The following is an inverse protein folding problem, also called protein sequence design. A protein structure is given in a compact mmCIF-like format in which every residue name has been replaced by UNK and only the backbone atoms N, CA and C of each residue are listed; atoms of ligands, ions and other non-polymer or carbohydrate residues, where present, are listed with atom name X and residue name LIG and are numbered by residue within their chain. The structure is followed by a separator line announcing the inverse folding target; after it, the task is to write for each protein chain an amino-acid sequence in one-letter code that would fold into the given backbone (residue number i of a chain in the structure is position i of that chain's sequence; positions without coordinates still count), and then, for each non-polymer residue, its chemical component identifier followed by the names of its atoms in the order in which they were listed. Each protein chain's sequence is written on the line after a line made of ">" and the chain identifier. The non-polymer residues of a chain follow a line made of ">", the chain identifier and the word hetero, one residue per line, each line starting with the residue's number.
data_IF_524953114046
#
_entry.id   IF_524953114046
#
_cell.length_a   1.000
_cell.length_b   1.000
_cell.length_c   1.000
_cell.angle_alpha   90.00
_cell.angle_beta   90.00
_cell.angle_gamma   90.00
#
_symmetry.space_group_name_H-M   'P 1'
#
loop_
_entity.id
_entity.type
_entity.pdbx_description
1 polymer ?
#
# COMPACT_ATOMS: atom_id res chain seq x y z
N UNK A 1 55.26 -27.71 15.78
CA UNK A 1 54.10 -26.99 15.45
C UNK A 1 52.85 -26.81 14.56
N UNK A 2 52.65 -28.33 14.28
CA UNK A 2 51.33 -28.79 13.78
C UNK A 2 49.89 -28.83 15.20
N UNK A 3 50.14 -29.10 15.96
CA UNK A 3 49.72 -29.31 17.74
C UNK A 3 48.83 -27.49 17.81
N UNK A 4 49.46 -26.51 17.28
CA UNK A 4 48.90 -25.21 18.04
C UNK A 4 48.18 -24.73 16.52
N UNK A 5 48.42 -24.78 14.78
CA UNK A 5 47.37 -24.59 14.26
C UNK A 5 46.31 -25.68 14.37
N UNK A 6 46.05 -26.71 14.76
CA UNK A 6 44.92 -27.35 15.07
C UNK A 6 44.23 -26.78 16.07
N UNK A 7 44.74 -26.44 17.21
CA UNK A 7 43.87 -25.54 18.20
C UNK A 7 43.50 -24.39 17.80
N UNK A 8 44.30 -23.57 16.96
CA UNK A 8 43.69 -22.49 16.05
C UNK A 8 42.60 -22.39 15.49
N UNK A 9 42.50 -23.54 14.47
CA UNK A 9 41.71 -24.14 13.51
C UNK A 9 40.67 -24.24 14.59
N UNK A 10 40.49 -24.92 15.33
CA UNK A 10 39.37 -25.54 16.05
C UNK A 10 38.82 -24.95 16.87
N UNK A 11 39.74 -23.79 17.26
CA UNK A 11 39.40 -22.49 18.63
C UNK A 11 38.38 -21.47 17.01
N UNK A 12 38.47 -21.30 15.83
CA UNK A 12 38.40 -20.57 14.75
C UNK A 12 36.92 -21.07 14.85
N UNK A 13 37.01 -22.24 14.35
CA UNK A 13 35.46 -22.59 14.10
C UNK A 13 34.47 -22.60 14.74
N UNK A 14 34.89 -23.01 16.09
CA UNK A 14 33.81 -23.03 17.14
C UNK A 14 33.61 -21.28 17.62
N UNK A 15 34.34 -20.54 17.26
CA UNK A 15 33.51 -18.63 16.97
C UNK A 15 32.75 -18.78 15.96
N UNK A 16 33.46 -19.20 15.23
CA UNK A 16 32.62 -18.87 13.91
C UNK A 16 30.55 -19.75 14.52
N UNK A 17 30.85 -20.54 14.18
CA UNK A 17 29.86 -21.70 15.05
C UNK A 17 28.84 -21.01 15.66
N UNK A 18 29.61 -20.66 17.36
CA UNK A 18 28.99 -19.79 18.33
C UNK A 18 28.30 -18.21 17.89
N UNK A 19 29.39 -17.50 17.15
CA UNK A 19 28.50 -16.33 16.64
C UNK A 19 27.55 -16.88 15.35
N UNK A 20 27.47 -17.61 14.56
CA UNK A 20 26.18 -17.94 13.57
C UNK A 20 24.91 -18.70 14.51
N UNK A 21 25.12 -19.26 15.75
CA UNK A 21 24.41 -20.03 16.40
C UNK A 21 23.70 -18.47 17.81
N UNK A 22 24.13 -17.37 17.86
CA UNK A 22 23.65 -16.61 17.96
C UNK A 22 23.08 -15.19 17.66
N UNK A 23 23.12 -15.35 15.85
CA UNK A 23 22.49 -14.73 15.01
C UNK A 23 21.20 -15.25 15.06
N UNK A 24 21.23 -16.96 14.93
CA UNK A 24 19.82 -17.35 15.05
C UNK A 24 19.38 -17.37 16.11
N UNK A 25 19.73 -17.52 16.97
CA UNK A 25 18.70 -16.98 17.93
C UNK A 25 18.24 -16.13 18.11
N UNK A 26 18.71 -14.91 17.67
CA UNK A 26 18.32 -13.64 17.93
C UNK A 26 17.12 -13.54 17.05
N UNK A 27 16.86 -14.13 15.48
CA UNK A 27 16.46 -14.60 14.58
C UNK A 27 14.83 -15.07 15.08
N UNK A 28 15.53 -15.89 15.48
CA UNK A 28 14.41 -16.65 16.23
C UNK A 28 13.22 -16.30 17.35
N UNK A 29 14.42 -15.39 18.23
CA UNK A 29 13.63 -14.48 19.36
C UNK A 29 13.03 -13.26 18.89
N UNK A 30 13.10 -12.86 18.24
CA UNK A 30 12.62 -11.93 17.02
C UNK A 30 11.21 -12.40 16.65
N UNK A 31 11.13 -13.55 15.93
CA UNK A 31 10.35 -14.15 14.96
C UNK A 31 9.26 -14.88 15.96
N UNK A 32 9.22 -15.23 17.26
CA UNK A 32 8.79 -15.56 18.58
C UNK A 32 7.95 -14.92 19.14
N UNK A 33 8.32 -13.42 19.10
CA UNK A 33 8.19 -12.27 19.72
C UNK A 33 6.62 -11.80 19.29
N UNK A 34 7.18 -11.82 17.58
CA UNK A 34 6.12 -11.01 16.50
C UNK A 34 5.02 -11.99 16.77
N UNK A 35 5.31 -13.60 16.71
CA UNK A 35 4.28 -14.23 16.47
C UNK A 35 3.38 -14.35 17.77
N UNK A 36 3.55 -13.84 18.96
CA UNK A 36 2.92 -13.78 20.29
C UNK A 36 2.06 -12.65 19.98
N UNK A 37 2.92 -11.41 19.63
CA UNK A 37 1.89 -10.52 19.37
C UNK A 37 0.55 -10.19 18.47
N UNK A 38 1.07 -11.34 17.60
CA UNK A 38 0.18 -11.46 16.63
C UNK A 38 -1.25 -12.80 17.05
N UNK A 39 -0.77 -13.23 17.80
CA UNK A 39 -1.98 -14.39 18.29
C UNK A 39 -2.48 -14.06 19.78
N UNK A 40 -2.30 -12.14 20.11
CA UNK A 40 -2.68 -11.67 21.48
C UNK A 40 -2.43 -12.08 22.71
N UNK A 41 -1.80 -13.03 22.71
CA UNK A 41 -0.78 -13.30 23.84
C UNK A 41 0.36 -12.57 24.80
N UNK A 42 0.41 -11.39 23.82
CA UNK A 42 1.90 -10.67 24.51
C UNK A 42 0.90 -9.70 24.22
N UNK A 43 1.20 -8.37 25.02
CA UNK A 43 0.88 -7.21 25.28
C UNK A 43 1.43 -6.40 24.00
N UNK A 44 1.02 -5.62 23.25
CA UNK A 44 1.94 -5.24 21.96
C UNK A 44 2.94 -4.82 22.21
N UNK A 45 4.14 -4.94 21.83
CA UNK A 45 5.69 -4.09 21.66
C UNK A 45 4.92 -3.36 20.63
N UNK A 46 4.99 -1.91 21.11
CA UNK A 46 4.39 -0.29 20.54
C UNK A 46 5.35 -0.10 19.56
N UNK A 47 6.34 -0.38 19.32
CA UNK A 47 7.91 0.22 18.90
C UNK A 47 8.13 0.03 17.77
N UNK A 48 8.06 -1.57 17.36
CA UNK A 48 8.30 -2.45 15.79
C UNK A 48 7.46 -2.07 14.47
N UNK A 49 7.88 -1.05 13.85
CA UNK A 49 6.50 -0.68 12.57
C UNK A 49 6.50 -2.06 12.02
N UNK A 50 7.01 -3.26 12.06
CA UNK A 50 7.11 -4.59 10.99
C UNK A 50 6.19 -5.72 12.57
N UNK A 51 5.82 -5.17 13.62
CA UNK A 51 5.28 -5.73 14.56
C UNK A 51 3.87 -4.73 14.60
N UNK A 52 3.43 -3.55 14.03
CA UNK A 52 2.67 -2.85 13.64
C UNK A 52 1.89 -3.40 12.66
N UNK A 53 2.03 -3.66 11.27
CA UNK A 53 2.75 -4.29 10.29
C UNK A 53 1.18 -5.33 10.43
N UNK A 54 2.02 -6.81 10.80
CA UNK A 54 1.48 -7.72 11.21
C UNK A 54 0.34 -8.00 12.13
N UNK A 55 0.14 -6.92 13.15
CA UNK A 55 -1.32 -6.62 14.18
C UNK A 55 -2.33 -6.12 13.01
N UNK A 56 -2.12 -5.03 12.08
CA UNK A 56 -2.95 -4.50 11.42
C UNK A 56 -3.56 -5.76 10.10
N UNK A 57 -2.40 -6.47 9.78
CA UNK A 57 -3.17 -7.98 8.98
C UNK A 57 -3.96 -8.22 9.26
N UNK A 58 -3.98 -8.79 11.14
CA UNK A 58 -4.56 -9.69 11.58
C UNK A 58 -6.00 -9.15 12.07
N UNK A 59 -5.46 -7.96 12.65
CA UNK A 59 -7.17 -7.09 12.42
C UNK A 59 -7.87 -7.29 11.51
N UNK A 60 -7.24 -7.12 9.76
CA UNK A 60 -7.81 -6.96 8.45
C UNK A 60 -8.48 -8.79 8.59
N UNK A 61 -7.84 -9.23 8.74
CA UNK A 61 -8.20 -10.78 8.66
C UNK A 61 -9.37 -10.78 9.56
N UNK A 62 -9.56 -10.39 10.88
CA UNK A 62 -10.96 -10.56 11.45
C UNK A 62 -11.97 -9.47 11.56
N UNK A 63 -11.85 -8.98 9.93
CA UNK A 63 -13.40 -8.25 9.79
C UNK A 63 -13.00 -6.72 10.37
N UNK A 64 -12.17 -6.42 11.36
CA UNK A 64 -11.26 -4.92 12.46
C UNK A 64 -11.15 -4.21 11.03
N UNK A 65 -11.60 -3.59 10.08
CA UNK A 65 -11.50 -2.54 9.38
C UNK A 65 -10.92 -1.33 9.51
N UNK A 66 -11.54 -0.85 10.51
CA UNK A 66 -11.19 0.54 10.66
C UNK A 66 -10.03 0.92 11.87
N UNK A 67 -9.93 -0.50 12.66
CA UNK A 67 -8.66 -0.61 13.47
C UNK A 67 -7.52 -1.39 12.69
N UNK A 68 -7.47 -2.25 11.38
CA UNK A 68 -6.29 -2.27 10.60
C UNK A 68 -5.95 -1.14 9.94
N UNK A 69 -6.82 0.07 9.70
CA UNK A 69 -6.83 0.89 8.46
C UNK A 69 -6.00 1.90 9.71
N UNK A 70 -6.62 2.54 11.01
CA UNK A 70 -5.22 3.17 12.07
C UNK A 70 -3.98 2.97 11.63
N UNK A 71 -3.59 1.31 12.12
CA UNK A 71 -2.49 0.64 11.97
C UNK A 71 -1.30 0.96 10.81
N UNK A 72 -2.57 0.92 9.20
CA UNK A 72 -2.00 0.89 8.18
C UNK A 72 -1.33 1.81 7.78
N UNK A 73 -2.12 3.30 8.07
CA UNK A 73 -2.14 4.65 7.40
C UNK A 73 -0.59 5.20 7.52
N UNK A 74 -0.45 5.42 9.20
CA UNK A 74 0.67 5.42 9.58
C UNK A 74 2.42 5.06 8.95
N UNK A 75 1.99 3.84 8.47
CA UNK A 75 3.29 3.26 8.05
C UNK A 75 3.65 3.60 6.65
N UNK A 76 2.59 3.63 5.96
CA UNK A 76 2.86 4.21 4.39
C UNK A 76 3.65 5.57 4.55
N UNK A 77 4.04 6.29 5.65
CA UNK A 77 4.69 7.52 5.85
C UNK A 77 6.40 7.03 6.28
N UNK A 78 6.82 5.89 6.55
CA UNK A 78 8.20 5.38 7.12
C UNK A 78 9.04 5.94 5.97
N UNK A 79 10.26 6.42 6.41
CA UNK A 79 11.15 5.87 5.17
C UNK A 79 11.62 5.14 4.88
N UNK A 80 11.56 3.63 5.57
CA UNK A 80 11.60 2.56 4.97
C UNK A 80 10.78 2.43 3.87
N UNK A 81 11.62 1.60 2.78
CA UNK A 81 11.11 1.58 1.57
C UNK A 81 10.07 0.64 1.90
N UNK A 82 10.37 -0.57 2.13
CA UNK A 82 10.06 -1.88 1.65
C UNK A 82 8.57 -2.16 3.14
N UNK A 83 9.08 -1.19 3.95
CA UNK A 83 7.39 -1.53 4.78
C UNK A 83 6.57 -0.20 4.67
N UNK A 84 6.85 0.81 3.77
CA UNK A 84 6.18 1.88 2.94
C UNK A 84 5.09 0.82 2.03
N UNK A 85 5.85 0.20 1.24
CA UNK A 85 5.32 -0.84 -0.01
C UNK A 85 4.69 -1.78 0.64
N UNK A 86 4.94 -2.66 1.93
CA UNK A 86 4.24 -3.22 2.46
C UNK A 86 2.71 -2.91 2.61
N UNK A 87 2.89 -1.90 3.60
CA UNK A 87 1.82 -0.68 4.60
C UNK A 87 0.80 -0.69 2.84
N UNK A 88 1.45 -0.16 2.06
CA UNK A 88 0.35 0.23 1.04
C UNK A 88 -0.15 -0.91 0.18
N UNK A 89 0.27 -1.62 0.07
CA UNK A 89 -0.16 -3.14 -0.68
C UNK A 89 -1.23 -3.58 -0.20
N UNK A 90 -1.09 -3.70 1.25
CA UNK A 90 -2.15 -4.17 2.79
C UNK A 90 -3.17 -3.48 2.61
N UNK A 91 -2.92 -2.16 2.39
CA UNK A 91 -3.97 -1.16 2.48
C UNK A 91 -4.91 -1.64 1.09
N UNK A 92 -4.35 -1.67 0.36
CA UNK A 92 -4.98 -2.30 -1.38
C UNK A 92 -5.72 -3.49 -0.76
N UNK A 93 -5.35 -4.50 -0.11
CA UNK A 93 -5.92 -6.07 -0.05
C UNK A 93 -7.23 -5.56 1.12
N UNK A 94 -6.56 -4.91 2.05
CA UNK A 94 -7.57 -4.41 3.45
C UNK A 94 -9.15 -3.32 2.73
N UNK A 95 -8.96 -2.64 1.40
CA UNK A 95 -10.00 -1.87 0.90
C UNK A 95 -10.32 -2.52 -0.29
N UNK A 96 -9.98 -3.68 -0.70
CA UNK A 96 -10.41 -4.47 -1.75
C UNK A 96 -11.14 -5.71 -1.22
N UNK A 97 -10.95 -6.15 -0.19
CA UNK A 97 -12.04 -7.16 1.19
C UNK A 97 -13.43 -6.28 1.41
N UNK A 98 -12.57 -4.69 1.72
CA UNK A 98 -14.16 -4.45 2.52
C UNK A 98 -15.30 -4.13 1.28
N UNK A 99 -14.72 -3.50 -0.14
CA UNK A 99 -15.33 -3.64 -1.14
C UNK A 99 -16.14 -4.65 -1.35
N UNK A 100 -15.63 -5.85 -1.79
CA UNK A 100 -15.70 -6.72 -2.34
C UNK A 100 -17.19 -7.64 -1.38
N UNK A 101 -16.87 -7.48 -0.04
CA UNK A 101 -17.75 -7.76 0.83
C UNK A 101 -19.05 -6.81 1.09
N UNK A 102 -19.15 -5.96 0.88
CA UNK A 102 -20.37 -4.51 0.40
C UNK A 102 -20.81 -4.71 -1.15
N UNK A 103 -19.62 -4.90 -1.70
CA UNK A 103 -20.27 -5.50 -3.22
C UNK A 103 -21.72 -6.40 -3.51
N UNK A 104 -21.51 -7.23 -2.84
CA UNK A 104 -22.59 -8.08 -2.59
C UNK A 104 -24.12 -7.82 -2.51
N UNK A 105 -24.05 -6.36 -1.54
CA UNK A 105 -25.64 -6.00 -0.86
C UNK A 105 -25.67 -4.40 -1.08
N UNK A 106 -24.31 -4.02 -1.29
CA UNK A 106 -24.46 -2.16 -1.81
C UNK A 106 -23.75 -2.13 -2.56
N UNK A 107 -23.45 -2.59 -3.69
CA UNK A 107 -22.67 -2.15 -4.97
C UNK A 107 -21.74 -0.57 -5.12
N UNK A 108 -22.81 0.43 -4.91
CA UNK A 108 -22.45 2.11 -5.16
C UNK A 108 -21.82 2.42 -3.43
N UNK A 109 -21.97 1.69 -2.77
CA UNK A 109 -21.05 1.92 -1.32
C UNK A 109 -19.59 1.17 -1.47
N UNK A 110 -19.77 -0.07 -2.13
CA UNK A 110 -17.96 -0.49 -2.52
C UNK A 110 -17.25 0.07 -2.84
N UNK A 111 -17.63 0.97 -4.21
CA UNK A 111 -16.99 1.05 -5.53
C UNK A 111 -15.61 2.33 -4.99
N UNK A 112 -16.46 3.23 -3.58
CA UNK A 112 -15.19 3.94 -3.05
C UNK A 112 -13.73 3.12 -2.47
N UNK A 113 -14.26 2.22 -1.84
CA UNK A 113 -12.82 1.13 -1.19
C UNK A 113 -12.73 0.38 -2.42
N UNK A 114 -12.99 -0.05 -3.41
CA UNK A 114 -12.50 -1.01 -4.42
C UNK A 114 -11.86 0.26 -5.50
N UNK A 115 -11.82 1.50 -5.82
CA UNK A 115 -10.46 2.32 -6.19
C UNK A 115 -9.65 2.90 -5.25
N UNK A 116 -10.13 3.04 -3.99
CA UNK A 116 -9.01 3.09 -3.37
C UNK A 116 -7.98 1.84 -2.89
N UNK A 117 -8.89 0.38 -3.38
CA UNK A 117 -7.69 -0.52 -3.30
C UNK A 117 -6.89 -0.23 -5.00
N UNK A 118 -7.13 0.11 -6.15
CA UNK A 118 -6.37 0.14 -7.38
C UNK A 118 -5.56 1.68 -7.20
N UNK A 119 -5.71 2.39 -6.49
CA UNK A 119 -5.31 3.47 -6.24
C UNK A 119 -3.67 2.89 -5.32
N UNK A 120 -4.13 2.37 -4.10
CA UNK A 120 -3.09 2.37 -3.13
C UNK A 120 -2.16 0.69 -4.04
N UNK A 121 -2.60 -0.07 -4.95
CA UNK A 121 -2.04 -1.04 -5.81
C UNK A 121 -0.89 -0.27 -6.94
N UNK A 122 -1.60 0.60 -7.59
CA UNK A 122 -0.74 1.46 -8.56
C UNK A 122 0.17 2.34 -7.55
N UNK A 123 0.26 2.73 -6.44
CA UNK A 123 1.00 3.52 -5.67
C UNK A 123 2.75 2.41 -5.43
N UNK A 124 2.24 1.29 -5.16
CA UNK A 124 3.13 0.00 -4.97
C UNK A 124 3.34 -0.27 -6.60
N UNK A 125 3.04 -0.30 -7.78
CA UNK A 125 3.32 -0.31 -9.00
C UNK A 125 4.27 0.74 -9.50
N UNK A 126 4.33 1.79 -9.21
CA UNK A 126 5.05 3.41 -9.58
C UNK A 126 6.57 3.29 -8.54
N UNK A 127 6.35 2.48 -7.77
CA UNK A 127 8.05 2.24 -7.19
C UNK A 127 8.63 0.90 -7.70
N UNK A 128 7.61 -0.17 -7.75
CA UNK A 128 7.62 -1.33 -7.88
C UNK A 128 7.41 -2.02 -9.22
N UNK A 129 7.44 -1.80 -10.36
CA UNK A 129 6.58 -2.17 -11.41
C UNK A 129 6.58 -3.49 -11.95
N UNK A 130 7.90 -4.27 -11.28
CA UNK A 130 7.71 -5.68 -11.30
C UNK A 130 7.28 -6.42 -10.50
N UNK A 131 6.06 -6.16 -9.18
CA UNK A 131 5.53 -6.78 -8.17
C UNK A 131 4.66 -7.41 -8.83
N UNK A 132 4.60 -8.47 -9.05
CA UNK A 132 3.48 -9.56 -9.21
C UNK A 132 2.17 -9.64 -8.48
N UNK A 133 2.27 -9.60 -7.65
CA UNK A 133 1.17 -9.45 -6.07
C UNK A 133 0.03 -8.22 -6.70
N UNK A 134 1.25 -7.09 -6.41
CA UNK A 134 0.13 -5.97 -6.94
C UNK A 134 -0.43 -5.45 -8.09
N UNK A 135 0.29 -6.74 -9.53
CA UNK A 135 -0.64 -6.51 -10.41
C UNK A 135 -1.56 -7.01 -10.66
N UNK A 136 -1.39 -8.64 -10.21
CA UNK A 136 -3.07 -9.31 -10.70
C UNK A 136 -4.03 -9.02 -8.92
N UNK A 137 -3.56 -8.41 -8.23
CA UNK A 137 -4.64 -8.28 -7.50
C UNK A 137 -5.08 -6.70 -7.66
N UNK A 138 -4.38 -5.71 -8.90
CA UNK A 138 -4.93 -4.28 -9.11
C UNK A 138 -6.27 -5.17 -10.32
N UNK A 139 -5.61 -5.97 -11.18
CA UNK A 139 -6.25 -6.92 -11.90
C UNK A 139 -7.58 -7.23 -11.58
N UNK A 140 -7.55 -7.74 -10.68
CA UNK A 140 -8.86 -8.40 -10.08
C UNK A 140 -9.64 -7.31 -9.46
N UNK A 141 -9.14 -6.03 -8.43
CA UNK A 141 -9.69 -5.21 -8.56
C UNK A 141 -10.65 -4.14 -10.09
N UNK A 142 -9.60 -4.42 -10.88
CA UNK A 142 -10.04 -3.20 -12.26
C UNK A 142 -11.05 -4.43 -13.07
N UNK A 143 -11.30 -5.81 -12.92
CA UNK A 143 -12.34 -6.74 -12.71
C UNK A 143 -13.40 -6.58 -12.41
N UNK A 144 -13.37 -6.60 -10.97
CA UNK A 144 -14.51 -6.04 -10.37
C UNK A 144 -15.22 -4.49 -10.30
N UNK A 145 -14.17 -3.44 -10.35
CA UNK A 145 -15.21 -2.14 -10.47
C UNK A 145 -14.30 -1.90 -12.49
N UNK A 146 -14.37 -2.49 -12.91
CA UNK A 146 -14.00 -1.88 -14.24
C UNK A 146 -13.62 0.27 -14.92
N UNK A 147 -12.78 0.85 -14.89
CA UNK A 147 -12.44 1.88 -15.48
C UNK A 147 -13.08 2.56 -16.56
N UNK A 148 -14.28 2.90 -16.17
CA UNK A 148 -14.74 3.85 -17.76
C UNK A 148 -13.34 4.07 -18.30
N UNK A 149 -13.34 4.43 -19.47
CA UNK A 149 -12.08 4.68 -20.41
C UNK A 149 -12.14 6.68 -20.48
N UNK A 150 -11.60 7.54 -20.05
CA UNK A 150 -12.27 8.77 -20.08
C UNK A 150 -11.52 8.93 -21.32
N UNK A 151 -12.60 8.50 -22.51
CA UNK A 151 -12.57 9.26 -24.25
C UNK A 151 -12.25 11.00 -23.64
N UNK A 152 -10.53 11.31 -24.11
CA UNK A 152 -10.04 12.40 -23.96
C UNK A 152 -11.12 13.27 -23.83
N UNK A 153 -11.84 13.93 -23.55
CA UNK A 153 -13.14 15.37 -24.05
C UNK A 153 -12.12 15.81 -24.10
N UNK A 154 -10.66 16.28 -24.74
CA UNK A 154 -10.01 17.24 -25.11
C UNK A 154 -9.95 17.05 -27.02
N UNK A 155 -11.07 15.82 -27.33
CA UNK A 155 -11.62 15.81 -28.90
C UNK A 155 -12.91 16.56 -28.74
N UNK A 156 -13.68 17.65 -28.00
CA UNK A 156 -14.55 18.62 -28.50
C UNK A 156 -14.54 19.28 -29.69
N UNK A 157 -14.85 19.42 -30.89
CA UNK A 157 -15.17 20.15 -31.76
C UNK A 157 -15.08 21.56 -31.67
N UNK A 158 -14.24 22.69 -31.95
CA UNK A 158 -14.17 23.90 -31.42
C UNK A 158 -15.73 24.21 -31.49
N UNK A 159 -16.25 24.59 -30.23
CA UNK A 159 -17.27 25.57 -30.24
C UNK A 159 -17.35 26.47 -31.14
N UNK A 160 -17.89 26.19 -32.22
CA UNK A 160 -18.01 27.94 -33.26
C UNK A 160 -18.42 29.47 -31.93
N UNK A 161 -17.66 30.07 -31.80
CA UNK A 161 -17.37 31.36 -30.95
C UNK A 161 -18.85 31.73 -32.13
N UNK A 162 -19.94 32.39 -31.63
CA UNK A 162 -20.82 33.27 -31.97
C UNK A 162 -20.16 34.35 -31.99
N UNK A 163 -19.99 35.19 -33.26
CA UNK A 163 -19.52 36.48 -33.46
C UNK A 163 -20.70 37.23 -33.41
N UNK A 164 -20.54 38.19 -32.44
CA UNK A 164 -21.23 38.87 -31.86
C UNK A 164 -21.38 40.06 -32.96
N UNK A 165 -22.49 40.14 -33.91
CA UNK A 165 -22.08 41.18 -34.85
C UNK A 165 -22.94 42.36 -33.80
N UNK A 166 -21.96 43.34 -33.58
CA UNK A 166 -21.88 44.43 -33.05
C UNK A 166 -22.57 45.45 -34.03
N UNK A 167 -24.22 45.51 -34.38
CA UNK A 167 -24.25 46.38 -35.69
C UNK A 167 -24.35 47.94 -34.40
N UNK A 168 -23.07 48.42 -34.68
CA UNK A 168 -23.47 50.06 -33.98
C UNK A 168 -23.75 50.57 -35.14
N UNK A 169 -25.29 51.08 -34.80
CA UNK A 169 -25.85 51.91 -35.72
C UNK A 169 -25.46 53.72 -35.38
N UNK A 170 -24.91 54.04 -36.34
CA UNK A 170 -24.11 55.45 -36.14
C UNK A 170 -25.31 56.47 -35.79
N UNK A 171 -25.38 56.90 -34.79
CA UNK A 171 -26.43 58.29 -33.94
C UNK A 171 -25.06 59.42 -34.21
N UNK A 172 -25.52 60.33 -34.61
CA UNK A 172 -24.47 61.77 -34.63
C UNK A 172 -24.94 62.54 -33.27
N UNK A 173 -24.13 62.57 -32.24
CA UNK A 173 -24.13 63.40 -31.05
C UNK A 173 -24.40 64.66 -31.60
N UNK A 174 -25.32 65.68 -31.47
CA UNK A 174 -25.14 66.93 -31.42
C UNK A 174 -25.57 67.65 -30.44
N UNK A 175 -24.32 68.07 -30.08
CA UNK A 175 -23.80 68.82 -28.44
C UNK A 175 -24.33 70.18 -28.49
N UNK A 176 -24.95 70.64 -27.81
CA UNK A 176 -25.49 71.94 -27.05
C UNK A 176 -23.99 72.68 -26.95
#
# INVERSE_FOLDING_TARGET
>A
MRRRHVHAAFAIASTLLAAFAASEAVTLHRATRVAAVVAGQADAAPELPEARLMRALAMGEAGRFEDALAELKPLTRTEDEGLRLAALYDLGNLHLREGTRRHATAPEEALPYIELAKQHYRDVLRQRPTDWDARYNLERALWLAPEEEQVAMDAAPPVPSERAITTMRGGKAALP
#
